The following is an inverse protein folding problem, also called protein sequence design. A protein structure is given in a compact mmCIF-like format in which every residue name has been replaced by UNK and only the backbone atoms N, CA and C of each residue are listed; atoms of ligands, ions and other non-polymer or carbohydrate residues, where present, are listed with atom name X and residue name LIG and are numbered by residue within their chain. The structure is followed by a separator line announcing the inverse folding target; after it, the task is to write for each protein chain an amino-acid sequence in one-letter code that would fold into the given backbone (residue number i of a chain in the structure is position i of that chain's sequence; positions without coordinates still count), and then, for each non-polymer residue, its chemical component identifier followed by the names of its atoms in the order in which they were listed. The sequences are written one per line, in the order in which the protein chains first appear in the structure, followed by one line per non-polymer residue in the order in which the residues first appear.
data_IF_875911270253
#
_entry.id   IF_875911270253
#
_cell.length_a   1.000
_cell.length_b   1.000
_cell.length_c   1.000
_cell.angle_alpha   90.00
_cell.angle_beta   90.00
_cell.angle_gamma   90.00
#
_symmetry.space_group_name_H-M   'P 1'
#
loop_
_entity.id
_entity.type
_entity.pdbx_description
1 polymer ?
#
# COMPACT_ATOMS: atom_id res chain seq x y z
N UNK A 1 27.99 -27.19 -78.40
CA UNK A 1 26.51 -27.81 -77.53
C UNK A 1 26.96 -27.11 -76.00
N UNK A 2 27.43 -25.62 -76.16
CA UNK A 2 26.97 -24.53 -75.34
C UNK A 2 26.85 -23.22 -75.54
N UNK A 3 25.55 -23.37 -75.59
CA UNK A 3 24.98 -22.03 -76.26
C UNK A 3 23.35 -21.78 -76.01
N UNK A 4 22.86 -23.14 -75.19
CA UNK A 4 20.81 -23.29 -75.65
C UNK A 4 20.71 -23.44 -74.19
N UNK A 5 21.72 -22.96 -72.67
CA UNK A 5 21.13 -23.37 -71.22
C UNK A 5 21.04 -21.96 -70.64
N UNK A 6 21.73 -21.28 -71.00
CA UNK A 6 21.92 -19.90 -70.25
C UNK A 6 20.98 -18.82 -70.64
N UNK A 7 20.04 -18.87 -71.44
CA UNK A 7 18.59 -17.95 -71.98
C UNK A 7 17.36 -18.40 -71.17
N UNK A 8 17.11 -19.96 -70.88
CA UNK A 8 16.25 -21.00 -70.23
C UNK A 8 16.17 -20.37 -68.61
N UNK A 9 17.60 -20.12 -68.06
CA UNK A 9 17.66 -19.77 -66.88
C UNK A 9 17.33 -18.13 -66.19
N UNK A 10 17.63 -17.56 -67.01
CA UNK A 10 17.86 -16.51 -66.79
C UNK A 10 16.05 -15.65 -67.47
N UNK A 11 15.05 -16.58 -68.09
CA UNK A 11 13.94 -16.07 -67.90
C UNK A 11 13.39 -16.74 -66.98
N UNK A 12 13.65 -17.82 -66.38
CA UNK A 12 12.83 -18.69 -65.19
C UNK A 12 13.20 -17.34 -63.75
N UNK A 13 14.33 -16.70 -63.90
CA UNK A 13 14.86 -15.83 -62.37
C UNK A 13 13.87 -14.24 -62.46
N UNK A 14 13.45 -13.89 -63.72
CA UNK A 14 12.70 -12.66 -64.12
C UNK A 14 11.30 -12.90 -63.81
N UNK A 15 11.03 -13.89 -64.10
CA UNK A 15 9.27 -14.40 -63.91
C UNK A 15 9.36 -14.92 -62.45
N UNK A 16 10.32 -15.61 -61.55
CA UNK A 16 9.82 -15.35 -60.10
C UNK A 16 10.26 -14.00 -59.15
N UNK A 17 10.85 -13.07 -59.85
CA UNK A 17 10.93 -12.05 -59.06
C UNK A 17 9.95 -11.15 -59.14
N UNK A 18 9.47 -11.24 -60.89
CA UNK A 18 7.98 -10.58 -60.56
C UNK A 18 7.03 -11.29 -59.99
N UNK A 19 6.73 -12.23 -59.77
CA UNK A 19 6.19 -13.39 -58.95
C UNK A 19 6.18 -12.91 -57.44
N UNK A 20 7.31 -12.68 -56.83
CA UNK A 20 7.49 -12.31 -55.80
C UNK A 20 7.10 -11.22 -55.09
N UNK A 21 6.97 -10.24 -56.31
CA UNK A 21 6.97 -8.70 -55.74
C UNK A 21 5.41 -8.49 -56.05
N UNK A 22 4.80 -9.25 -56.99
CA UNK A 22 3.42 -8.67 -57.06
C UNK A 22 2.79 -9.68 -56.20
N UNK A 23 3.31 -11.01 -55.86
CA UNK A 23 2.27 -11.44 -54.27
C UNK A 23 2.93 -11.22 -52.90
N UNK A 24 4.00 -10.00 -52.54
CA UNK A 24 4.09 -8.92 -51.86
C UNK A 24 2.98 -8.29 -51.73
N UNK A 25 2.50 -7.48 -53.32
CA UNK A 25 2.29 -6.35 -53.18
C UNK A 25 0.57 -6.76 -53.15
N UNK A 26 0.13 -7.69 -53.41
CA UNK A 26 -0.58 -8.66 -52.96
C UNK A 26 -1.53 -8.81 -51.60
N UNK A 27 -0.15 -9.12 -51.13
CA UNK A 27 0.01 -9.40 -49.57
C UNK A 27 0.15 -8.21 -48.57
N UNK A 28 -0.13 -7.18 -49.22
CA UNK A 28 0.50 -5.81 -48.66
C UNK A 28 -1.37 -4.86 -49.14
N UNK A 29 -1.24 -5.45 -50.05
CA UNK A 29 -3.15 -4.68 -50.50
C UNK A 29 -4.20 -5.54 -49.64
N UNK A 30 -4.06 -6.84 -49.45
CA UNK A 30 -4.96 -7.34 -48.08
C UNK A 30 -4.24 -7.50 -47.09
N UNK A 31 -3.47 -6.91 -46.43
CA UNK A 31 -3.20 -6.38 -45.26
C UNK A 31 -3.32 -4.87 -44.90
N UNK A 32 -4.04 -3.77 -46.14
CA UNK A 32 -4.39 -3.07 -45.79
C UNK A 32 -6.34 -2.85 -45.94
N UNK A 33 -5.95 -3.59 -46.50
CA UNK A 33 -8.03 -4.19 -47.06
C UNK A 33 -8.77 -4.41 -45.50
N UNK A 34 -7.79 -5.58 -44.52
CA UNK A 34 -8.70 -5.81 -43.31
C UNK A 34 -8.40 -4.76 -42.55
N UNK A 35 -7.81 -3.67 -42.20
CA UNK A 35 -8.02 -2.75 -41.28
C UNK A 35 -8.60 -1.43 -42.04
N UNK A 36 -9.41 -1.34 -42.61
CA UNK A 36 -10.17 0.09 -43.40
C UNK A 36 -11.97 -0.45 -43.18
N UNK A 37 -12.07 -1.00 -42.15
CA UNK A 37 -13.64 -1.24 -41.54
C UNK A 37 -14.04 0.38 -41.31
N UNK A 38 -14.48 1.12 -42.03
CA UNK A 38 -15.23 2.49 -41.59
C UNK A 38 -15.91 2.15 -40.37
N UNK A 39 -15.28 3.44 -39.54
CA UNK A 39 -16.39 2.91 -37.84
C UNK A 39 -17.45 2.99 -37.59
N UNK A 40 -17.87 1.93 -37.01
CA UNK A 40 -19.41 1.35 -37.08
C UNK A 40 -19.98 1.99 -35.63
N UNK A 41 -20.93 2.53 -35.77
CA UNK A 41 -21.87 3.27 -34.81
C UNK A 41 -22.43 2.72 -33.57
N UNK A 42 -21.57 2.68 -32.26
CA UNK A 42 -22.03 1.78 -30.98
C UNK A 42 -23.34 2.39 -30.75
N UNK A 43 -23.75 3.39 -30.51
CA UNK A 43 -24.94 4.20 -30.01
C UNK A 43 -25.13 5.92 -29.99
N UNK A 44 -26.29 6.09 -29.34
CA UNK A 44 -26.21 7.69 -29.34
C UNK A 44 -26.40 8.03 -27.74
N UNK A 45 -25.48 9.37 -28.00
CA UNK A 45 -26.13 9.75 -25.98
C UNK A 45 -26.71 11.40 -26.55
N UNK A 46 -27.83 11.23 -25.59
CA UNK A 46 -28.31 12.09 -25.67
C UNK A 46 -28.29 12.77 -24.48
N UNK A 47 -27.61 14.61 -24.53
CA UNK A 47 -27.49 15.38 -23.48
C UNK A 47 -28.89 16.27 -22.99
N UNK A 48 -29.72 15.63 -21.96
CA UNK A 48 -31.35 16.59 -21.96
C UNK A 48 -30.86 17.94 -21.73
N UNK A 49 -30.26 18.51 -20.62
CA UNK A 49 -29.63 19.70 -20.26
C UNK A 49 -29.36 20.67 -21.10
N UNK A 50 -28.74 19.98 -22.07
CA UNK A 50 -28.35 21.26 -23.17
C UNK A 50 -28.87 21.12 -24.91
N UNK A 51 -30.17 19.86 -24.70
CA UNK A 51 -30.65 20.00 -26.20
C UNK A 51 -29.27 19.32 -27.22
N UNK A 52 -28.83 18.64 -26.79
CA UNK A 52 -27.61 18.18 -27.76
C UNK A 52 -27.49 16.65 -27.61
N UNK A 53 -27.86 15.96 -29.09
CA UNK A 53 -27.00 14.61 -28.94
C UNK A 53 -25.61 13.99 -30.00
N UNK A 54 -25.09 13.29 -29.99
CA UNK A 54 -23.84 12.94 -30.25
C UNK A 54 -23.88 11.11 -30.69
N UNK A 55 -23.40 10.97 -31.68
CA UNK A 55 -23.20 9.48 -31.78
C UNK A 55 -21.67 8.83 -31.76
N UNK A 56 -21.53 7.98 -31.03
CA UNK A 56 -20.18 7.62 -30.17
C UNK A 56 -20.04 6.64 -31.45
N UNK A 57 -18.94 6.22 -32.31
CA UNK A 57 -18.32 5.36 -33.11
C UNK A 57 -17.54 4.13 -32.41
N UNK A 58 -16.95 3.37 -32.82
CA UNK A 58 -16.50 2.11 -31.97
C UNK A 58 -14.84 1.95 -31.27
N UNK A 59 -14.71 3.09 -32.67
CA UNK A 59 -13.72 4.03 -32.49
C UNK A 59 -13.28 4.80 -31.48
N UNK A 60 -14.11 4.79 -30.55
CA UNK A 60 -14.01 6.05 -29.44
C UNK A 60 -14.48 7.12 -29.71
N UNK A 61 -14.48 7.54 -31.60
CA UNK A 61 -15.11 8.80 -32.11
C UNK A 61 -16.31 9.21 -31.37
N UNK A 62 -16.27 10.67 -30.82
CA UNK A 62 -17.60 11.20 -30.64
C UNK A 62 -18.53 12.24 -31.37
N UNK A 63 -19.27 12.18 -32.44
CA UNK A 63 -19.93 13.18 -33.10
C UNK A 63 -20.66 13.81 -33.08
N UNK A 64 -21.02 15.63 -32.56
CA UNK A 64 -21.99 15.36 -32.30
C UNK A 64 -23.27 16.01 -33.59
N UNK A 65 -24.82 15.52 -33.51
CA UNK A 65 -25.70 15.43 -34.52
C UNK A 65 -26.25 16.61 -34.71
N UNK A 66 -26.13 16.96 -36.54
CA UNK A 66 -26.39 18.07 -36.90
C UNK A 66 -24.74 19.03 -36.75
N UNK A 67 -24.21 18.90 -36.11
CA UNK A 67 -22.63 19.72 -36.23
C UNK A 67 -21.62 19.05 -36.21
N UNK A 68 -21.43 18.30 -37.37
CA UNK A 68 -20.40 17.32 -37.51
C UNK A 68 -18.82 17.47 -37.47
N UNK A 69 -18.26 19.41 -37.04
CA UNK A 69 -16.92 19.78 -36.78
C UNK A 69 -16.93 20.02 -35.11
N UNK A 70 -17.96 19.73 -34.26
CA UNK A 70 -18.34 19.58 -32.80
C UNK A 70 -17.88 18.21 -32.80
N UNK A 71 -16.25 17.37 -32.44
CA UNK A 71 -16.26 16.24 -32.28
C UNK A 71 -15.46 15.96 -31.02
N UNK A 72 -14.58 14.78 -31.06
CA UNK A 72 -13.47 14.18 -29.71
C UNK A 72 -13.55 12.87 -29.61
N UNK A 73 -12.37 11.97 -29.06
CA UNK A 73 -11.97 10.99 -28.90
C UNK A 73 -12.61 10.95 -27.27
N UNK A 74 -13.34 10.20 -27.06
CA UNK A 74 -13.91 9.12 -25.69
C UNK A 74 -13.11 8.64 -25.20
N UNK A 75 -12.43 8.38 -24.09
CA UNK A 75 -11.63 7.41 -23.40
C UNK A 75 -11.98 6.88 -22.41
N UNK A 76 -11.46 5.62 -21.87
CA UNK A 76 -12.00 4.88 -20.29
C UNK A 76 -11.51 5.78 -19.11
N UNK A 77 -12.66 5.90 -18.32
CA UNK A 77 -12.25 6.44 -17.27
C UNK A 77 -11.39 5.75 -15.86
N UNK A 78 -10.30 5.86 -15.79
CA UNK A 78 -9.59 5.69 -15.10
C UNK A 78 -9.69 5.24 -13.37
N UNK A 79 -10.87 5.86 -13.06
CA UNK A 79 -11.36 5.47 -11.88
C UNK A 79 -12.14 4.20 -11.55
N UNK A 80 -12.65 3.96 -12.75
CA UNK A 80 -13.76 2.99 -12.95
C UNK A 80 -15.18 3.23 -12.17
N UNK A 81 -15.27 4.48 -11.81
CA UNK A 81 -16.41 4.65 -11.13
C UNK A 81 -17.64 4.66 -12.86
N UNK A 82 -16.96 5.48 -13.40
CA UNK A 82 -17.60 5.59 -14.80
C UNK A 82 -16.59 4.59 -15.75
N UNK A 83 -17.45 4.32 -16.88
CA UNK A 83 -17.08 3.43 -17.93
C UNK A 83 -16.30 4.03 -19.17
N UNK A 84 -16.72 5.32 -19.13
CA UNK A 84 -16.50 6.59 -20.32
C UNK A 84 -16.62 7.65 -19.85
N UNK A 85 -15.21 8.58 -20.24
CA UNK A 85 -14.97 9.69 -20.30
C UNK A 85 -14.97 10.35 -21.25
N UNK A 86 -16.22 11.69 -21.79
CA UNK A 86 -16.50 12.07 -23.66
C UNK A 86 -15.94 12.91 -23.37
N UNK A 87 -15.57 13.51 -24.53
CA UNK A 87 -14.76 14.91 -24.95
C UNK A 87 -15.58 16.35 -23.67
N UNK A 88 -14.55 16.85 -23.39
CA UNK A 88 -14.79 17.96 -22.99
C UNK A 88 -14.03 18.80 -23.88
N UNK A 89 -14.34 21.04 -23.56
CA UNK A 89 -13.48 21.61 -23.85
C UNK A 89 -12.82 22.21 -23.27
N UNK A 90 -13.43 22.09 -21.31
CA UNK A 90 -11.90 22.10 -20.85
C UNK A 90 -12.69 21.14 -19.27
N UNK A 91 -11.64 19.88 -19.95
CA UNK A 91 -11.75 18.73 -19.01
C UNK A 91 -11.57 18.89 -17.34
N UNK A 92 -10.71 20.28 -16.64
CA UNK A 92 -10.34 20.64 -15.58
C UNK A 92 -11.45 20.83 -15.10
N UNK A 93 -12.16 21.85 -15.37
CA UNK A 93 -13.46 22.71 -14.85
C UNK A 93 -15.03 21.43 -14.93
N UNK A 94 -15.40 21.39 -16.31
CA UNK A 94 -15.97 20.49 -16.68
C UNK A 94 -15.74 19.22 -17.46
N UNK A 95 -16.15 17.89 -17.08
CA UNK A 95 -16.10 16.87 -17.73
C UNK A 95 -16.99 15.72 -17.89
N UNK A 96 -17.55 15.26 -18.48
CA UNK A 96 -18.62 14.41 -19.09
C UNK A 96 -18.32 12.86 -19.06
N UNK A 97 -19.32 12.11 -18.55
CA UNK A 97 -19.33 10.91 -18.83
C UNK A 97 -20.41 9.72 -18.95
N UNK A 98 -19.89 8.49 -18.97
CA UNK A 98 -20.96 7.86 -19.04
C UNK A 98 -21.10 6.69 -17.85
N UNK A 99 -22.06 6.66 -17.07
CA UNK A 99 -21.80 5.87 -16.26
C UNK A 99 -22.46 4.52 -16.58
N UNK A 100 -22.36 3.32 -15.08
CA UNK A 100 -23.32 1.70 -15.94
C UNK A 100 -24.45 1.78 -15.76
N UNK A 101 -25.39 2.76 -15.80
CA UNK A 101 -26.39 2.56 -15.75
C UNK A 101 -27.23 3.53 -17.21
N UNK A 102 -26.42 3.99 -18.05
CA UNK A 102 -26.69 4.88 -19.16
C UNK A 102 -27.16 5.92 -19.03
N UNK A 103 -26.97 6.26 -17.94
CA UNK A 103 -26.49 8.01 -17.73
C UNK A 103 -25.38 8.73 -18.36
N UNK A 104 -25.88 10.12 -18.50
CA UNK A 104 -24.89 11.07 -18.77
C UNK A 104 -24.40 11.80 -17.85
N UNK A 105 -23.60 11.98 -17.33
CA UNK A 105 -22.87 12.98 -16.15
C UNK A 105 -22.17 13.79 -16.22
N UNK A 106 -22.67 15.03 -16.10
CA UNK A 106 -21.61 15.99 -15.93
C UNK A 106 -21.10 16.51 -14.72
N UNK A 107 -19.60 16.52 -14.20
CA UNK A 107 -19.12 16.75 -13.16
C UNK A 107 -18.78 18.22 -13.12
N UNK A 108 -18.80 19.03 -12.25
CA UNK A 108 -17.93 19.90 -12.33
C UNK A 108 -17.94 20.27 -10.99
N UNK A 109 -16.37 20.74 -10.88
CA UNK A 109 -15.48 21.27 -9.95
C UNK A 109 -15.69 21.85 -8.98
N UNK A 110 -16.83 22.67 -8.95
CA UNK A 110 -17.43 23.35 -7.48
C UNK A 110 -19.40 22.28 -6.89
N UNK A 111 -20.04 22.31 -8.38
CA UNK A 111 -21.40 21.66 -7.90
C UNK A 111 -21.15 20.01 -8.09
N UNK A 112 -20.44 19.09 -8.10
CA UNK A 112 -20.03 17.66 -8.33
C UNK A 112 -21.05 17.33 -9.25
N UNK A 113 -21.37 16.13 -9.44
CA UNK A 113 -21.82 15.15 -10.55
C UNK A 113 -23.30 15.33 -10.18
N UNK A 114 -23.58 15.77 -11.93
CA UNK A 114 -24.80 15.14 -12.19
C UNK A 114 -25.69 14.71 -13.13
N UNK A 115 -26.49 13.97 -13.08
CA UNK A 115 -27.19 13.65 -14.43
C UNK A 115 -27.84 14.16 -15.21
N UNK A 116 -27.00 14.62 -16.70
CA UNK A 116 -28.11 15.52 -17.32
C UNK A 116 -28.86 14.94 -19.06
N UNK A 117 -28.26 13.90 -18.93
CA UNK A 117 -28.94 12.68 -19.87
C UNK A 117 -29.10 11.32 -19.81
N UNK A 118 -29.08 10.88 -20.96
CA UNK A 118 -29.26 8.99 -20.96
C UNK A 118 -28.10 8.87 -22.12
N UNK A 119 -27.48 7.67 -22.22
CA UNK A 119 -26.94 7.36 -23.53
C UNK A 119 -28.22 5.52 -24.13
N UNK A 120 -28.52 5.14 -25.60
CA UNK A 120 -28.78 3.94 -25.74
C UNK A 120 -27.53 2.79 -25.90
N UNK A 121 -26.57 3.60 -25.83
CA UNK A 121 -24.91 2.00 -25.45
C UNK A 121 -25.49 1.26 -24.43
N UNK A 122 -24.68 0.07 -24.62
CA UNK A 122 -24.97 -0.64 -23.78
C UNK A 122 -23.44 -0.58 -22.81
N UNK A 123 -23.39 -0.96 -21.33
CA UNK A 123 -22.31 -0.30 -20.66
C UNK A 123 -21.48 -1.51 -20.67
N UNK A 124 -20.54 -1.75 -20.22
CA UNK A 124 -19.80 -2.94 -20.18
C UNK A 124 -20.01 -3.68 -18.90
N UNK A 125 -20.00 -4.58 -18.21
CA UNK A 125 -19.91 -5.46 -17.08
C UNK A 125 -19.38 -4.01 -16.03
N UNK A 126 -19.90 -3.70 -14.63
CA UNK A 126 -19.55 -2.43 -13.97
C UNK A 126 -18.03 -3.67 -13.20
N UNK A 127 -16.80 -3.02 -13.13
CA UNK A 127 -15.75 -2.98 -12.50
C UNK A 127 -15.66 -3.30 -11.05
N UNK A 128 -16.34 -2.65 -10.45
CA UNK A 128 -16.16 -2.36 -9.14
C UNK A 128 -16.51 -3.61 -8.23
N UNK A 129 -16.16 -3.65 -7.65
CA UNK A 129 -15.96 -5.10 -6.18
C UNK A 129 -16.81 -4.68 -5.16
N UNK A 130 -17.45 -5.81 -4.88
CA UNK A 130 -18.51 -5.50 -3.76
C UNK A 130 -18.05 -5.84 -2.30
N UNK A 131 -17.73 -5.07 -1.88
CA UNK A 131 -17.50 -4.14 -0.41
C UNK A 131 -18.21 -5.94 0.75
N UNK A 132 -17.43 -6.64 0.83
CA UNK A 132 -17.95 -7.38 2.41
C UNK A 132 -16.74 -7.03 3.45
N UNK A 133 -17.47 -6.52 4.76
CA UNK A 133 -16.50 -6.75 5.87
C UNK A 133 -15.80 -7.45 6.33
N UNK A 134 -14.51 -7.85 6.60
CA UNK A 134 -13.85 -8.56 7.30
C UNK A 134 -14.60 -8.99 8.61
N UNK A 135 -14.04 -10.60 8.40
CA UNK A 135 -14.47 -10.74 10.38
C UNK A 135 -13.87 -10.94 11.33
N UNK A 136 -13.93 -9.87 12.23
CA UNK A 136 -12.59 -10.00 13.13
C UNK A 136 -13.32 -10.96 14.62
N UNK A 137 -11.95 -11.63 15.15
CA UNK A 137 -11.92 -12.39 16.00
C UNK A 137 -11.80 -11.87 17.19
N UNK A 138 -12.74 -11.62 18.43
CA UNK A 138 -12.91 -11.23 19.81
C UNK A 138 -11.61 -11.48 20.53
N UNK A 139 -11.13 -12.67 20.11
CA UNK A 139 -9.99 -13.16 20.95
C UNK A 139 -8.73 -13.22 19.80
N UNK A 140 -8.29 -12.44 19.06
CA UNK A 140 -7.32 -13.12 18.42
C UNK A 140 -6.85 -11.21 17.68
N UNK A 141 -5.88 -10.88 17.81
CA UNK A 141 -5.41 -9.44 18.44
C UNK A 141 -4.66 -9.16 18.76
N UNK A 142 -3.87 -7.73 19.15
CA UNK A 142 -2.51 -7.29 19.82
C UNK A 142 -3.22 -6.48 21.07
N UNK A 143 -2.36 -6.52 22.02
CA UNK A 143 -2.44 -5.81 22.98
C UNK A 143 -2.11 -4.51 23.43
N UNK A 144 -2.65 -3.68 23.25
CA UNK A 144 -2.55 -1.95 23.38
C UNK A 144 -2.69 -1.15 25.19
N UNK A 145 -2.08 -0.43 24.94
CA UNK A 145 -2.53 0.85 26.21
C UNK A 145 -3.96 0.98 26.06
N UNK A 146 -4.53 1.17 24.97
CA UNK A 146 -6.08 1.47 24.78
C UNK A 146 -6.53 0.10 25.07
N UNK A 147 -6.42 -1.07 25.31
CA UNK A 147 -7.16 -2.59 25.20
C UNK A 147 -6.57 -3.36 24.34
N UNK A 148 -7.61 -4.33 24.48
CA UNK A 148 -7.50 -5.22 23.55
C UNK A 148 -7.97 -5.05 21.34
N UNK A 149 -7.12 -5.10 20.71
CA UNK A 149 -7.98 -4.60 19.71
C UNK A 149 -7.44 -5.97 18.37
N UNK A 150 -8.54 -6.19 18.00
CA UNK A 150 -8.91 -7.30 17.31
C UNK A 150 -8.70 -7.38 15.80
N UNK A 151 -7.54 -8.67 15.42
CA UNK A 151 -7.23 -8.69 14.02
C UNK A 151 -8.18 -9.40 13.42
N UNK A 152 -7.99 -9.29 11.48
CA UNK A 152 -8.77 -10.03 11.00
C UNK A 152 -8.54 -11.26 10.72
N UNK A 153 -9.26 -12.38 10.70
CA UNK A 153 -8.62 -14.25 11.40
C UNK A 153 -8.14 -14.47 9.66
N UNK A 154 -8.77 -13.87 8.67
CA UNK A 154 -8.16 -14.19 7.15
C UNK A 154 -6.62 -14.04 6.63
N UNK A 155 -6.04 -13.12 7.47
CA UNK A 155 -4.57 -12.35 7.47
C UNK A 155 -3.65 -12.93 8.67
N UNK A 156 -4.06 -13.81 9.84
CA UNK A 156 -3.33 -13.83 11.35
C UNK A 156 -2.63 -15.32 10.78
N UNK A 157 -1.39 -14.93 10.93
CA UNK A 157 -0.38 -16.28 11.12
C UNK A 157 0.02 -16.88 12.31
N UNK A 158 -0.89 -17.82 12.37
CA UNK A 158 -0.72 -18.56 14.14
C UNK A 158 0.34 -18.96 14.66
N UNK A 159 1.34 -19.53 13.08
CA UNK A 159 2.30 -20.36 13.66
C UNK A 159 3.50 -19.19 13.71
N UNK A 160 3.44 -18.23 13.44
CA UNK A 160 4.27 -16.97 13.42
C UNK A 160 4.13 -15.94 14.14
N UNK A 161 3.75 -15.71 15.84
CA UNK A 161 3.23 -14.67 16.46
C UNK A 161 3.83 -13.93 16.69
N UNK A 162 4.77 -13.75 16.77
CA UNK A 162 5.67 -12.70 17.58
C UNK A 162 6.03 -11.34 16.00
N UNK A 163 6.28 -10.65 16.49
CA UNK A 163 7.15 -9.28 16.34
C UNK A 163 8.63 -9.32 15.76
N UNK A 164 9.16 -8.16 15.21
CA UNK A 164 10.37 -7.49 15.38
C UNK A 164 10.35 -6.69 16.89
N UNK A 165 11.50 -7.12 17.67
CA UNK A 165 11.68 -6.44 18.99
C UNK A 165 12.62 -4.84 18.20
N UNK A 166 11.92 -3.76 18.80
CA UNK A 166 12.71 -2.51 18.93
C UNK A 166 13.92 -2.37 19.60
N UNK A 167 14.93 -1.84 19.32
CA UNK A 167 15.76 -1.72 20.19
C UNK A 167 17.03 -0.78 19.50
N UNK A 168 17.74 0.10 20.07
CA UNK A 168 18.83 0.80 19.71
C UNK A 168 20.00 0.98 21.38
N UNK A 169 21.26 1.43 21.21
CA UNK A 169 21.42 1.84 22.16
C UNK A 169 21.63 2.87 22.94
N UNK A 170 22.76 2.82 23.88
CA UNK A 170 23.13 4.50 24.58
C UNK A 170 23.42 5.59 23.99
N UNK A 171 24.35 5.74 23.02
CA UNK A 171 24.68 6.96 22.32
C UNK A 171 23.57 7.44 21.44
N UNK A 172 23.34 6.28 20.88
CA UNK A 172 21.83 6.72 20.08
C UNK A 172 20.49 7.79 20.79
N UNK A 173 20.18 6.88 21.87
CA UNK A 173 19.25 7.41 22.80
C UNK A 173 19.81 8.33 23.80
N UNK A 174 21.17 9.09 23.59
CA UNK A 174 21.56 10.31 24.18
C UNK A 174 21.43 11.31 23.45
N UNK A 175 21.89 10.93 22.16
CA UNK A 175 21.67 11.67 20.78
C UNK A 175 20.49 12.41 21.02
N UNK A 176 19.66 11.69 20.88
CA UNK A 176 17.88 12.02 20.72
C UNK A 176 17.77 12.50 22.13
N UNK A 177 18.30 12.34 23.21
CA UNK A 177 18.10 13.36 24.31
C UNK A 177 18.44 14.55 24.41
N UNK A 178 19.43 14.38 24.15
CA UNK A 178 20.34 16.00 23.89
C UNK A 178 19.66 16.92 22.45
N UNK A 179 18.79 16.30 21.71
CA UNK A 179 18.36 16.68 20.68
C UNK A 179 16.89 17.64 20.89
N UNK A 180 16.26 17.23 21.93
CA UNK A 180 15.30 17.23 22.31
C UNK A 180 14.87 18.14 23.48
N UNK A 181 16.27 18.22 24.52
CA UNK A 181 16.37 18.97 25.72
C UNK A 181 15.81 20.63 25.06
N UNK A 182 14.35 21.92 25.31
CA UNK A 182 15.23 23.00 25.17
C UNK A 182 15.59 23.35 25.99
N UNK A 183 15.70 24.86 25.60
CA UNK A 183 17.28 26.26 26.43
C UNK A 183 16.65 25.94 27.74
N UNK A 184 15.16 25.64 28.08
CA UNK A 184 14.78 25.63 29.47
C UNK A 184 15.46 24.45 30.46
N UNK A 185 15.99 23.54 29.73
CA UNK A 185 16.53 22.27 30.61
C UNK A 185 15.02 20.86 30.04
N UNK A 186 14.29 21.37 30.15
CA UNK A 186 13.05 20.50 30.04
C UNK A 186 12.80 19.58 28.47
N UNK A 187 12.73 18.31 29.26
CA UNK A 187 12.68 17.61 27.60
C UNK A 187 11.34 17.39 27.15
N UNK A 188 11.59 17.58 25.53
CA UNK A 188 10.68 16.95 24.68
C UNK A 188 10.12 16.07 24.36
N UNK A 189 8.84 15.15 25.29
CA UNK A 189 8.82 14.13 24.93
C UNK A 189 8.23 13.40 23.57
N UNK A 190 7.72 14.57 23.01
CA UNK A 190 7.48 13.94 21.57
C UNK A 190 8.59 14.26 20.91
N UNK A 191 9.28 15.03 20.48
CA UNK A 191 10.40 14.94 19.94
C UNK A 191 11.34 13.61 20.59
N UNK A 192 11.91 14.09 21.49
CA UNK A 192 12.65 12.36 22.14
C UNK A 192 11.80 11.09 21.34
N UNK A 193 10.77 10.86 21.94
CA UNK A 193 9.78 10.04 21.47
C UNK A 193 10.10 9.44 19.80
N UNK A 194 9.93 10.39 19.09
CA UNK A 194 10.30 10.61 17.44
C UNK A 194 11.62 9.75 17.15
N UNK A 195 12.42 10.85 17.67
CA UNK A 195 13.85 10.53 17.17
C UNK A 195 13.90 9.02 17.53
N UNK A 196 13.56 8.90 18.61
CA UNK A 196 14.01 6.95 19.30
C UNK A 196 13.49 5.95 18.56
N UNK A 197 12.15 6.49 17.74
CA UNK A 197 11.45 5.50 17.05
C UNK A 197 12.20 5.18 15.12
N UNK A 198 12.68 6.30 15.00
CA UNK A 198 13.22 6.32 14.17
C UNK A 198 15.02 5.69 14.20
N UNK A 199 15.56 5.45 15.16
CA UNK A 199 16.53 5.14 15.48
C UNK A 199 16.54 3.38 16.29
N UNK A 200 15.25 3.15 16.25
CA UNK A 200 15.04 1.72 16.85
C UNK A 200 14.37 0.74 16.02
N UNK A 201 12.70 1.39 15.21
CA UNK A 201 12.09 0.90 14.64
C UNK A 201 12.73 0.33 13.03
N UNK A 202 12.62 -0.54 12.21
CA UNK A 202 13.04 -0.87 11.00
C UNK A 202 12.42 0.07 9.79
N UNK A 203 12.99 0.44 9.00
CA UNK A 203 13.14 0.97 7.63
C UNK A 203 11.25 1.21 7.51
N UNK A 204 10.95 0.19 7.22
CA UNK A 204 9.23 0.24 6.86
C UNK A 204 8.25 0.37 8.19
N UNK A 205 8.94 0.11 9.49
CA UNK A 205 8.03 0.56 10.45
C UNK A 205 8.36 1.78 10.66
N UNK A 206 9.44 2.81 10.39
CA UNK A 206 9.36 3.93 10.30
C UNK A 206 8.34 4.70 9.72
N UNK A 207 8.47 3.73 8.22
CA UNK A 207 7.23 4.47 7.65
C UNK A 207 5.80 4.26 7.76
N UNK A 208 5.75 3.02 8.20
CA UNK A 208 4.26 3.04 8.97
C UNK A 208 3.81 3.87 10.09
N UNK A 209 4.71 4.18 11.04
CA UNK A 209 4.55 4.94 12.12
C UNK A 209 4.39 6.54 11.53
N UNK A 210 5.33 7.18 10.52
CA UNK A 210 5.39 8.63 10.20
C UNK A 210 3.78 8.29 8.92
N UNK A 211 3.05 7.57 8.48
CA UNK A 211 2.17 7.62 7.80
C UNK A 211 0.91 7.90 8.96
N UNK A 212 0.91 7.06 9.68
CA UNK A 212 -0.47 7.40 10.71
C UNK A 212 0.01 8.29 11.77
N UNK A 213 1.37 9.17 12.02
CA UNK A 213 1.22 10.07 12.70
C UNK A 213 1.17 11.51 11.63
N UNK A 214 1.13 11.35 10.49
CA UNK A 214 0.94 12.73 9.75
C UNK A 214 -0.62 12.26 8.92
N UNK A 215 -1.49 10.94 8.76
CA UNK A 215 -2.68 11.45 8.26
C UNK A 215 -3.63 12.14 9.51
N UNK A 216 -4.02 13.00 9.13
CA UNK A 216 -5.17 14.13 9.30
C UNK A 216 -6.65 12.55 9.44
N UNK A 217 -7.09 11.89 8.68
CA UNK A 217 -8.12 10.94 8.60
C UNK A 217 -8.06 9.36 8.59
N UNK A 218 -9.28 8.80 9.09
CA UNK A 218 -8.85 7.05 8.36
C UNK A 218 -8.62 6.64 6.66
N UNK A 219 -9.10 7.45 6.05
CA UNK A 219 -8.73 7.62 4.72
C UNK A 219 -7.59 7.81 4.30
N UNK A 220 -6.93 9.02 4.60
CA UNK A 220 -5.46 9.60 4.41
C UNK A 220 -4.65 8.29 4.93
N UNK A 221 -5.08 8.04 6.49
CA UNK A 221 -4.14 6.52 7.00
C UNK A 221 -4.07 5.58 6.35
N UNK A 222 -5.34 4.90 5.76
CA UNK A 222 -5.18 3.90 4.77
C UNK A 222 -4.48 3.64 3.89
N UNK A 223 -4.97 5.32 3.23
CA UNK A 223 -4.25 5.51 1.69
C UNK A 223 -2.32 5.28 1.72
N UNK A 224 -2.11 5.96 2.77
CA UNK A 224 -0.89 5.76 3.00
C UNK A 224 -0.71 4.46 3.61
N UNK A 225 -0.64 4.09 4.34
CA UNK A 225 -0.20 2.41 4.81
C UNK A 225 -0.67 1.73 3.42
N UNK A 226 -1.53 1.61 2.69
CA UNK A 226 -1.40 0.58 1.16
C UNK A 226 -0.22 0.93 0.91
N UNK A 227 0.29 2.43 0.41
CA UNK A 227 1.51 2.91 -0.53
C UNK A 227 2.98 2.43 0.52
N UNK A 228 2.44 2.22 1.82
CA UNK A 228 3.80 2.28 2.45
C UNK A 228 4.12 0.65 2.16
N UNK A 229 3.05 -0.15 2.88
CA UNK A 229 2.80 -2.11 2.80
C UNK A 229 2.86 -2.37 1.49
N UNK A 230 2.59 -2.11 0.48
CA UNK A 230 2.51 -2.44 -1.13
C UNK A 230 3.50 -2.20 -1.54
N UNK A 231 3.69 -2.98 -3.16
CA UNK A 231 5.25 -2.58 -3.67
C UNK A 231 5.17 -0.89 -4.41
N UNK A 232 6.00 -0.44 -5.59
CA UNK A 232 6.02 0.45 -6.46
C UNK A 232 4.46 0.51 -7.47
N UNK A 233 3.40 -0.40 -7.45
CA UNK A 233 2.63 0.45 -7.91
C UNK A 233 1.61 0.38 -6.58
N UNK A 234 1.40 -0.09 -5.74
CA UNK A 234 0.54 0.28 -4.71
C UNK A 234 1.24 1.34 -4.38
N UNK A 235 1.98 1.81 -4.09
CA UNK A 235 2.58 3.33 -3.96
C UNK A 235 2.25 4.09 -4.74
N UNK A 236 2.36 4.19 -6.22
CA UNK A 236 1.78 4.91 -6.85
C UNK A 236 0.53 5.35 -7.08
N UNK A 237 -0.91 4.39 -7.11
CA UNK A 237 -2.03 4.24 -6.84
C UNK A 237 -2.08 4.87 -5.34
N UNK A 238 -2.11 4.80 -4.22
CA UNK A 238 -1.58 5.19 -3.56
C UNK A 238 -1.72 6.81 -2.99
N UNK A 239 -0.91 7.01 -3.78
CA UNK A 239 -0.41 8.60 -3.66
C UNK A 239 -1.32 9.36 -4.50
N UNK A 240 -1.74 8.91 -5.99
CA UNK A 240 -2.45 9.53 -6.73
C UNK A 240 -4.22 9.30 -6.02
N UNK A 241 -4.69 8.60 -5.43
CA UNK A 241 -5.89 8.56 -4.72
C UNK A 241 -5.45 9.76 -3.50
N UNK A 242 -4.31 9.44 -2.76
CA UNK A 242 -4.47 10.23 -1.95
C UNK A 242 -4.21 11.77 -2.06
N UNK A 243 -3.68 12.24 -3.55
CA UNK A 243 -3.81 13.55 -3.68
C UNK A 243 -5.21 13.75 -4.28
N UNK A 244 -6.11 13.22 -4.55
CA UNK A 244 -7.62 12.94 -4.83
C UNK A 244 -8.36 13.29 -3.83
N UNK A 245 -8.15 12.63 -2.84
CA UNK A 245 -8.53 13.05 -1.05
C UNK A 245 -8.23 14.04 -0.63
N UNK A 246 -7.03 14.54 -0.76
CA UNK A 246 -6.74 16.34 -0.15
C UNK A 246 -7.52 17.05 -0.76
N UNK A 247 -7.96 17.00 -2.20
CA UNK A 247 -8.68 18.02 -3.08
C UNK A 247 -10.19 18.00 -3.00
N UNK A 248 -10.83 16.96 -2.83
CA UNK A 248 -11.88 16.57 -2.37
C UNK A 248 -12.42 16.10 -1.66
N UNK A 249 -11.46 15.28 -0.70
CA UNK A 249 -12.49 14.78 0.03
C UNK A 249 -13.13 13.35 0.57
N UNK A 250 -13.81 13.53 1.29
CA UNK A 250 -15.17 12.17 0.80
C UNK A 250 -16.17 12.38 -0.52
N UNK A 251 -16.17 13.45 -1.11
CA UNK A 251 -17.00 13.73 -2.43
C UNK A 251 -16.23 13.12 -3.48
N UNK A 252 -16.21 11.73 -3.50
CA UNK A 252 -15.58 10.61 -4.59
C UNK A 252 -16.19 10.68 -5.92
N UNK A 253 -17.51 11.54 -5.93
CA UNK A 253 -18.22 11.67 -7.38
C UNK A 253 -17.09 12.71 -7.89
N UNK A 254 -16.55 13.48 -7.33
CA UNK A 254 -15.35 14.19 -8.12
C UNK A 254 -13.80 13.24 -8.55
N UNK A 255 -13.46 12.26 -7.94
CA UNK A 255 -12.58 11.76 -8.05
C UNK A 255 -11.73 11.29 -9.70
N UNK A 256 -13.13 11.30 -10.71
CA UNK A 256 -12.58 10.79 -12.03
C UNK A 256 -12.29 11.88 -13.05
N UNK A 257 -12.62 13.14 -12.30
CA UNK A 257 -12.37 14.76 -12.68
C UNK A 257 -10.49 14.80 -11.99
N UNK A 258 -10.08 13.78 -10.80
CA UNK A 258 -8.77 14.35 -10.11
C UNK A 258 -7.97 13.00 -11.06
N UNK A 259 -8.40 12.09 -11.38
CA UNK A 259 -7.72 11.27 -11.90
C UNK A 259 -7.66 11.23 -13.84
N UNK A 260 -8.22 12.36 -14.28
CA UNK A 260 -8.39 12.30 -15.28
C UNK A 260 -7.12 12.31 -16.24
N UNK A 261 -6.22 11.84 -15.77
CA UNK A 261 -4.87 12.27 -16.35
C UNK A 261 -3.90 10.77 -16.21
N UNK A 262 -4.43 9.91 -15.10
CA UNK A 262 -3.84 8.53 -15.24
C UNK A 262 -4.46 7.71 -16.26
N UNK A 263 -3.72 6.69 -16.28
CA UNK A 263 -3.89 5.45 -17.33
C UNK A 263 -5.02 4.75 -16.36
N UNK A 264 -5.67 4.04 -17.20
CA UNK A 264 -6.63 2.84 -16.80
C UNK A 264 -6.08 2.08 -16.34
N UNK A 265 -5.96 1.45 -15.04
CA UNK A 265 -5.35 0.68 -14.08
C UNK A 265 -6.40 -0.25 -13.10
N UNK A 266 -6.57 -1.52 -13.49
CA UNK A 266 -7.47 -2.10 -12.49
C UNK A 266 -7.51 -2.27 -11.03
N UNK A 267 -6.00 -2.12 -10.88
CA UNK A 267 -5.75 -2.29 -9.10
C UNK A 267 -6.34 -0.78 -8.51
N UNK A 268 -6.00 0.45 -9.64
CA UNK A 268 -6.46 1.83 -9.02
C UNK A 268 -8.01 1.54 -8.67
N UNK A 269 -8.54 1.27 -9.74
CA UNK A 269 -9.96 0.79 -9.47
C UNK A 269 -10.69 0.30 -8.41
N UNK A 270 -10.18 -0.92 -8.13
CA UNK A 270 -10.49 -1.71 -7.03
C UNK A 270 -10.08 -0.76 -6.26
N UNK A 271 -8.79 -0.55 -5.53
CA UNK A 271 -8.33 0.35 -4.53
C UNK A 271 -9.37 1.35 -4.08
N UNK A 272 -9.74 2.02 -5.01
CA UNK A 272 -10.65 3.58 -4.94
C UNK A 272 -11.82 2.61 -5.08
N UNK A 273 -12.77 1.51 -5.21
CA UNK A 273 -14.13 0.58 -4.81
C UNK A 273 -13.48 0.35 -3.61
N UNK A 274 -12.59 0.20 -2.86
CA UNK A 274 -12.50 -0.61 -1.75
C UNK A 274 -12.71 0.55 -0.10
N UNK A 275 -11.98 1.89 -1.05
CA UNK A 275 -11.80 3.12 0.12
C UNK A 275 -13.10 3.80 0.25
N UNK A 276 -14.09 3.99 -1.39
CA UNK A 276 -15.15 4.57 -1.04
C UNK A 276 -16.25 3.60 -0.73
N UNK A 277 -16.05 2.10 -0.91
CA UNK A 277 -17.55 1.56 0.00
C UNK A 277 -17.21 1.59 1.45
N UNK A 278 -16.07 1.55 1.70
CA UNK A 278 -15.71 1.55 3.15
C UNK A 278 -15.88 2.84 3.71
N UNK A 279 -15.98 4.01 2.93
CA UNK A 279 -16.39 5.62 3.27
C UNK A 279 -18.28 5.40 3.53
N UNK A 280 -19.12 4.61 2.68
CA UNK A 280 -20.02 4.85 2.81
C UNK A 280 -20.59 4.16 4.09
N UNK A 281 -20.10 3.05 4.27
CA UNK A 281 -20.08 2.51 5.79
C UNK A 281 -19.48 3.29 7.03
N UNK A 282 -18.38 4.69 6.84
CA UNK A 282 -18.03 4.96 8.02
C UNK A 282 -16.94 3.73 8.56
N UNK A 283 -16.52 3.41 7.63
CA UNK A 283 -15.96 1.65 8.09
C UNK A 283 -13.99 2.01 7.76
N UNK A 284 -13.67 2.77 6.79
CA UNK A 284 -12.32 3.33 6.72
C UNK A 284 -11.25 2.67 7.72
N UNK A 285 -10.78 1.95 7.15
CA UNK A 285 -9.17 1.51 8.27
C UNK A 285 -8.05 0.94 6.98
N UNK A 286 -7.01 1.06 7.72
CA UNK A 286 -6.39 -0.09 6.73
C UNK A 286 -6.38 -1.58 6.58
N UNK A 287 -7.06 -1.92 7.80
CA UNK A 287 -7.07 -3.42 7.64
C UNK A 287 -8.41 -3.95 6.70
N UNK A 288 -9.26 -3.25 6.54
CA UNK A 288 -10.44 -3.10 6.28
C UNK A 288 -10.55 -3.03 4.08
N UNK A 289 -9.72 -1.97 4.31
CA UNK A 289 -8.80 -1.70 2.92
C UNK A 289 -8.05 -2.90 2.07
N UNK A 290 -7.05 -3.36 3.22
CA UNK A 290 -6.23 -4.40 2.57
C UNK A 290 -7.15 -5.62 2.57
N UNK A 291 -8.29 -5.88 3.39
CA UNK A 291 -8.76 -7.08 3.10
C UNK A 291 -10.10 -6.95 1.76
N UNK A 292 -10.22 -5.84 1.12
CA UNK A 292 -10.82 -5.78 0.35
C UNK A 292 -10.05 -5.46 -1.30
N UNK A 293 -8.98 -4.92 -0.77
CA UNK A 293 -8.02 -4.82 -1.87
C UNK A 293 -7.14 -6.25 -2.85
N UNK A 294 -6.72 -6.63 -1.19
CA UNK A 294 -6.26 -8.00 -1.27
C UNK A 294 -4.90 -7.95 -0.61
N UNK A 295 -5.06 -8.06 0.66
CA UNK A 295 -3.80 -8.29 1.31
C UNK A 295 -2.76 -9.41 1.00
N UNK A 296 -2.87 -10.39 0.39
CA UNK A 296 -1.83 -10.92 -0.58
C UNK A 296 -0.63 -9.67 -0.90
N UNK A 297 -1.43 -8.63 -1.20
CA UNK A 297 -0.42 -8.15 -2.19
C UNK A 297 0.12 -6.92 -1.74
N UNK A 298 -0.04 -6.79 -0.52
CA UNK A 298 0.46 -6.18 0.74
C UNK A 298 1.51 -6.77 1.43
N UNK A 299 2.37 -6.53 1.90
CA UNK A 299 3.10 -7.00 2.63
C UNK A 299 3.08 -7.31 4.39
N UNK A 300 1.78 -8.28 4.19
CA UNK A 300 0.68 -8.27 5.65
C UNK A 300 1.94 -9.61 6.41
N UNK A 301 2.96 -9.40 6.80
CA UNK A 301 3.49 -10.19 7.60
C UNK A 301 3.03 -10.17 9.25
N UNK A 302 2.93 -10.85 10.08
CA UNK A 302 2.77 -10.46 11.70
C UNK A 302 3.55 -9.30 12.07
N UNK A 303 4.71 -9.18 11.89
CA UNK A 303 5.78 -7.90 12.72
C UNK A 303 4.82 -6.58 11.93
N UNK A 304 4.60 -6.32 10.45
CA UNK A 304 3.86 -5.64 9.49
C UNK A 304 2.31 -5.95 10.42
N UNK A 305 1.19 -6.29 10.78
CA UNK A 305 0.44 -6.36 11.58
C UNK A 305 0.26 -6.11 12.97
N UNK A 306 1.46 -6.11 13.54
CA UNK A 306 1.49 -6.03 15.18
C UNK A 306 1.82 -4.16 14.76
N UNK A 307 2.75 -3.87 14.35
CA UNK A 307 3.21 -2.38 13.74
C UNK A 307 2.47 -1.70 13.20
N UNK A 308 1.86 -2.14 11.98
CA UNK A 308 0.03 -1.06 11.88
C UNK A 308 -0.70 -0.76 12.95
N UNK A 309 -1.00 -2.10 13.49
CA UNK A 309 -2.30 -1.80 14.96
C UNK A 309 -1.62 -1.05 15.72
N UNK A 310 -0.42 -1.01 16.30
CA UNK A 310 0.43 0.05 17.26
C UNK A 310 -0.34 1.28 16.59
N UNK A 311 0.63 1.61 15.42
CA UNK A 311 0.56 2.72 14.98
C UNK A 311 -0.77 3.33 14.52
N UNK A 312 -1.79 2.64 14.56
CA UNK A 312 -3.29 3.16 14.03
C UNK A 312 -3.70 3.58 15.67
N UNK A 313 -3.50 2.27 16.54
CA UNK A 313 -4.18 2.55 17.75
C UNK A 313 -3.06 4.15 18.49
N UNK A 314 -2.41 3.98 18.64
CA UNK A 314 -1.55 5.17 18.87
C UNK A 314 -2.13 6.04 18.50
N UNK A 315 -2.42 6.26 17.27
CA UNK A 315 -2.66 7.67 16.63
C UNK A 315 -1.44 8.42 16.06
N UNK A 316 -0.15 7.42 16.21
CA UNK A 316 1.06 8.09 15.96
C UNK A 316 1.47 8.81 17.08
N UNK A 317 0.96 8.32 18.33
CA UNK A 317 1.99 8.82 19.97
C UNK A 317 2.79 7.81 19.70
N UNK A 318 4.26 8.28 19.76
CA UNK A 318 5.46 7.92 20.34
C UNK A 318 5.27 7.10 21.15
N UNK A 319 5.09 7.28 22.52
CA UNK A 319 5.69 6.29 23.44
C UNK A 319 4.51 5.37 23.50
N UNK A 320 2.95 5.27 23.83
CA UNK A 320 2.05 4.34 23.21
C UNK A 320 2.51 3.90 21.89
N UNK A 321 2.58 4.15 20.69
CA UNK A 321 3.34 3.44 19.71
C UNK A 321 4.68 2.08 19.92
N UNK A 322 5.61 2.90 20.54
CA UNK A 322 7.13 1.94 21.01
C UNK A 322 6.39 1.24 22.40
N UNK A 323 5.47 0.90 23.01
CA UNK A 323 5.01 0.49 24.14
C UNK A 323 4.13 -0.34 23.32
N UNK A 324 3.47 -0.17 22.30
CA UNK A 324 2.38 -1.80 21.70
C UNK A 324 3.57 -2.29 20.80
N UNK A 325 4.21 -1.70 19.63
CA UNK A 325 4.91 -2.18 18.85
C UNK A 325 6.44 -2.99 19.50
N UNK A 326 6.45 -2.53 20.48
CA UNK A 326 8.23 -2.56 21.01
C UNK A 326 8.40 -3.42 22.34
N UNK A 327 6.80 -3.59 23.07
CA UNK A 327 6.86 -4.84 23.54
C UNK A 327 7.14 -3.71 25.23
N UNK A 328 6.64 -4.50 26.34
CA UNK A 328 6.93 -3.93 27.43
C UNK A 328 7.92 -3.61 28.22
N UNK A 329 9.32 -4.65 27.64
CA UNK A 329 10.88 -3.79 27.88
C UNK A 329 11.15 -2.79 27.28
N UNK A 330 10.64 -2.53 26.31
CA UNK A 330 11.07 -1.23 25.25
C UNK A 330 10.35 -0.12 26.16
N UNK A 331 9.07 -0.10 26.55
CA UNK A 331 7.84 1.04 27.51
C UNK A 331 9.05 1.03 28.50
N UNK A 332 9.45 0.31 29.60
CA UNK A 332 10.07 0.33 30.66
C UNK A 332 11.35 1.24 30.02
N UNK A 333 12.04 1.11 29.31
CA UNK A 333 13.49 1.62 28.91
C UNK A 333 13.10 3.42 28.91
N UNK A 334 12.05 3.57 27.44
CA UNK A 334 11.57 4.80 27.82
C UNK A 334 11.09 5.10 28.62
N UNK A 335 10.20 4.59 29.53
CA UNK A 335 9.69 5.03 30.91
C UNK A 335 11.66 5.57 31.90
N UNK A 336 12.63 4.62 31.66
CA UNK A 336 13.71 5.41 32.75
C UNK A 336 13.90 6.49 32.02
N UNK A 337 14.00 6.58 30.41
CA UNK A 337 14.37 7.77 29.81
C UNK A 337 13.94 9.25 30.43
N UNK A 338 12.47 8.78 30.55
CA UNK A 338 12.01 10.40 30.92
C UNK A 338 12.27 10.55 32.64
N UNK A 339 11.94 9.57 33.45
CA UNK A 339 12.30 10.07 34.71
C UNK A 339 13.25 9.73 35.09
N UNK A 340 15.06 9.14 34.76
CA UNK A 340 16.10 8.95 35.11
C UNK A 340 16.64 9.69 34.29
N UNK A 341 16.74 9.64 32.99
CA UNK A 341 17.75 9.99 31.84
C UNK A 341 18.15 8.97 31.17
N UNK A 342 19.39 9.15 30.24
CA UNK A 342 19.67 7.86 29.71
C UNK A 342 20.96 7.94 29.87
N UNK A 343 21.45 6.35 30.13
CA UNK A 343 22.81 5.93 30.23
C UNK A 343 23.20 5.80 32.51
N UNK A 344 24.28 5.71 32.55
CA UNK A 344 24.13 5.45 34.28
C UNK A 344 23.36 3.92 34.43
N UNK A 345 23.93 3.97 36.02
CA UNK A 345 23.20 2.95 36.75
C UNK A 345 21.54 2.77 36.65
N UNK A 346 20.47 4.15 36.73
CA UNK A 346 19.23 4.18 37.07
C UNK A 346 18.81 4.57 35.63
N UNK A 347 19.35 5.09 34.84
CA UNK A 347 18.83 5.64 33.47
C UNK A 347 18.36 4.24 32.33
N UNK A 348 17.94 4.92 31.41
CA UNK A 348 17.61 3.93 30.41
C UNK A 348 19.16 3.96 29.38
N UNK A 349 19.22 2.51 28.80
CA UNK A 349 20.19 1.85 27.92
C UNK A 349 21.61 1.78 28.29
N UNK A 350 21.73 2.57 30.08
CA UNK A 350 22.99 2.39 30.57
C UNK A 350 23.13 1.04 30.92
N UNK A 351 23.87 0.44 32.51
CA UNK A 351 24.47 -0.50 32.68
C UNK A 351 23.48 -1.40 33.27
N UNK A 352 21.81 -0.85 33.64
CA UNK A 352 20.99 -1.72 34.53
C UNK A 352 19.54 -1.81 33.23
N UNK A 353 20.10 -1.63 31.90
CA UNK A 353 18.95 -2.10 30.61
C UNK A 353 18.24 -3.20 31.13
N UNK A 354 16.74 -2.96 30.99
CA UNK A 354 15.92 -4.36 31.11
C UNK A 354 15.68 -4.78 30.08
N UNK A 355 15.95 -4.85 28.90
CA UNK A 355 15.64 -5.25 27.73
C UNK A 355 17.29 -5.99 27.40
N UNK A 356 17.99 -6.00 27.74
CA UNK A 356 19.69 -6.60 27.81
C UNK A 356 19.25 -7.39 29.00
N UNK A 357 18.95 -6.86 30.09
CA UNK A 357 18.69 -7.89 31.37
C UNK A 357 17.48 -9.04 30.79
N UNK A 358 16.31 -9.05 30.51
CA UNK A 358 15.49 -10.01 29.48
C UNK A 358 16.31 -10.42 28.77
N UNK A 359 16.81 -10.26 27.13
CA UNK A 359 17.32 -10.73 26.47
C UNK A 359 18.38 -11.82 27.34
N UNK A 360 19.46 -11.01 28.59
CA UNK A 360 20.22 -12.48 28.83
C UNK A 360 19.85 -13.51 29.55
N UNK A 361 18.58 -13.28 30.28
CA UNK A 361 17.80 -14.20 31.06
C UNK A 361 17.35 -15.50 29.35
N UNK A 362 17.00 -14.96 28.93
CA UNK A 362 16.77 -16.04 27.96
C UNK A 362 18.01 -16.94 27.17
N UNK A 363 19.06 -16.27 26.96
CA UNK A 363 20.51 -16.72 27.08
C UNK A 363 20.82 -18.09 27.78
N UNK A 364 20.74 -17.42 29.17
CA UNK A 364 20.99 -18.16 30.30
C UNK A 364 19.81 -19.89 30.02
N UNK A 365 18.81 -19.36 29.75
CA UNK A 365 17.74 -20.46 29.72
C UNK A 365 17.78 -21.97 28.23
N UNK A 366 18.23 -20.82 27.19
CA UNK A 366 18.70 -21.43 26.55
C UNK A 366 20.35 -22.45 25.97
N UNK A 367 20.80 -21.90 27.39
CA UNK A 367 22.37 -22.62 27.98
C UNK A 367 22.26 -23.54 28.97
N UNK A 368 21.45 -23.58 29.39
CA UNK A 368 20.76 -24.70 30.32
C UNK A 368 20.28 -25.55 29.35
N UNK A 369 19.58 -25.43 28.47
CA UNK A 369 18.79 -26.39 27.85
C UNK A 369 19.47 -26.74 26.52
N UNK A 370 20.42 -26.58 26.09
CA UNK A 370 21.07 -26.79 24.91
C UNK A 370 22.97 -26.82 25.40
N UNK A 371 23.47 -26.18 26.10
CA UNK A 371 24.80 -26.32 26.51
C UNK A 371 25.65 -25.34 26.12
N UNK A 372 26.93 -24.64 26.67
CA UNK A 372 27.10 -23.21 26.39
C UNK A 372 27.81 -23.72 25.07
N UNK A 373 28.09 -24.30 24.32
CA UNK A 373 29.03 -24.46 23.07
C UNK A 373 27.92 -24.22 22.18
N UNK A 374 27.04 -24.90 22.15
CA UNK A 374 25.52 -24.74 21.17
C UNK A 374 25.99 -23.88 19.90
N UNK A 375 25.36 -23.85 18.79
CA UNK A 375 25.38 -22.54 18.28
C UNK A 375 24.50 -22.09 18.01
N UNK A 376 23.40 -21.79 18.70
CA UNK A 376 22.23 -21.07 19.23
C UNK A 376 22.27 -19.90 19.78
N UNK A 377 23.28 -20.87 21.44
CA UNK A 377 23.50 -20.54 22.67
C UNK A 377 25.06 -19.39 22.20
N UNK A 378 25.20 -19.88 21.06
CA UNK A 378 26.88 -18.85 20.70
C UNK A 378 26.46 -17.81 19.99
N UNK A 379 25.53 -17.88 18.72
CA UNK A 379 24.21 -16.84 18.07
C UNK A 379 24.10 -15.59 18.86
N UNK A 380 23.26 -15.95 20.05
CA UNK A 380 22.57 -15.91 20.75
C UNK A 380 23.15 -14.53 21.56
N UNK A 381 24.29 -15.25 22.04
CA UNK A 381 25.16 -14.42 23.37
C UNK A 381 25.97 -13.63 22.21
N UNK A 382 27.09 -13.59 21.22
CA UNK A 382 27.25 -12.44 20.41
C UNK A 382 26.18 -11.69 19.78
N UNK A 383 25.13 -11.95 19.27
CA UNK A 383 23.86 -11.14 19.28
C UNK A 383 23.97 -10.17 20.48
N UNK A 384 24.07 -10.51 21.78
CA UNK A 384 23.50 -9.61 22.60
C UNK A 384 24.48 -8.90 22.70
N UNK A 385 25.91 -9.12 23.05
CA UNK A 385 27.43 -8.43 22.76
C UNK A 385 27.29 -7.27 22.26
N UNK A 386 26.67 -7.63 20.64
CA UNK A 386 26.83 -6.45 19.21
C UNK A 386 25.74 -5.28 19.75
N UNK A 387 24.65 -5.64 20.42
CA UNK A 387 23.61 -4.87 20.87
C UNK A 387 24.20 -3.78 21.85
N UNK A 388 24.58 -4.48 22.77
CA UNK A 388 25.16 -3.99 23.97
C UNK A 388 26.43 -3.08 23.92
N UNK A 389 27.21 -3.58 23.01
CA UNK A 389 28.46 -2.62 22.56
C UNK A 389 28.20 -2.61 20.88
N UNK A 390 27.82 -2.72 19.98
CA UNK A 390 28.17 -2.48 18.75
C UNK A 390 27.52 -1.33 18.32
N UNK A 391 27.69 -0.68 16.75
CA UNK A 391 27.05 0.62 16.32
C UNK A 391 25.71 0.72 16.62
N UNK A 392 25.01 -0.24 17.37
CA UNK A 392 23.69 -0.09 16.84
C UNK A 392 22.78 -1.12 16.01
N UNK A 393 21.22 -0.46 16.20
CA UNK A 393 20.64 -1.46 15.06
C UNK A 393 21.31 -2.35 13.82
N UNK A 394 21.71 -3.69 14.28
CA UNK A 394 21.87 -4.56 13.34
C UNK A 394 20.36 -5.58 13.14
N UNK A 395 19.70 -5.42 11.55
CA UNK A 395 18.68 -5.75 10.90
C UNK A 395 18.94 -7.53 11.50
N UNK A 396 20.23 -8.43 10.96
CA UNK A 396 20.57 -9.50 11.26
C UNK A 396 19.92 -10.24 12.81
N UNK A 397 20.47 -9.15 14.37
CA UNK A 397 20.29 -9.33 15.19
C UNK A 397 18.82 -9.10 15.66
N UNK A 398 18.00 -8.47 15.43
CA UNK A 398 16.28 -8.76 15.44
C UNK A 398 16.07 -9.51 14.79
N UNK A 399 16.33 -10.27 13.09
CA UNK A 399 15.56 -12.01 12.79
C UNK A 399 15.91 -12.90 13.85
N UNK A 400 17.32 -12.66 14.13
CA UNK A 400 17.60 -13.70 15.17
C UNK A 400 16.34 -14.07 16.63
N UNK A 401 16.18 -12.56 17.14
CA UNK A 401 15.11 -12.83 17.63
C UNK A 401 13.81 -13.08 17.33
N UNK A 402 13.51 -12.42 16.71
CA UNK A 402 12.15 -13.39 15.86
C UNK A 402 11.67 -14.78 15.58
N UNK A 403 12.91 -15.24 14.86
CA UNK A 403 12.72 -16.34 13.98
C UNK A 403 13.20 -17.51 15.51
N UNK A 404 13.79 -17.38 16.45
CA UNK A 404 14.26 -17.96 17.39
C UNK A 404 12.67 -17.98 18.54
N UNK A 405 12.07 -16.59 18.33
CA UNK A 405 10.87 -16.36 18.91
C UNK A 405 9.97 -17.57 18.80
N UNK A 406 9.49 -17.26 17.17
CA UNK A 406 8.36 -18.19 16.80
C UNK A 406 8.96 -19.67 16.66
N UNK A 407 10.36 -19.76 16.61
CA UNK A 407 10.45 -21.49 17.00
C UNK A 407 10.38 -21.58 18.44
N UNK A 408 10.72 -20.89 19.36
CA UNK A 408 10.91 -21.63 20.88
C UNK A 408 9.10 -20.82 21.68
N UNK A 409 9.17 -19.82 21.34
CA UNK A 409 7.89 -19.36 21.65
C UNK A 409 6.37 -20.35 21.91
N UNK A 410 6.60 -20.69 21.17
CA UNK A 410 5.59 -22.07 21.34
C UNK A 410 5.80 -23.09 22.32
N UNK A 411 7.45 -23.46 22.54
CA UNK A 411 7.42 -24.20 23.93
C UNK A 411 6.90 -24.20 24.91
N UNK A 412 6.41 -24.80 25.39
CA UNK A 412 5.79 -24.38 27.12
C UNK A 412 7.04 -24.11 28.06
N UNK A 413 8.51 -23.80 27.75
CA UNK A 413 9.32 -24.18 28.61
C UNK A 413 9.98 -22.81 28.90
N UNK A 414 10.68 -23.02 30.12
CA UNK A 414 11.08 -21.50 30.31
C UNK A 414 11.49 -20.28 29.83
N UNK A 415 11.89 -20.85 28.82
CA UNK A 415 12.51 -20.09 27.24
C UNK A 415 11.30 -19.23 27.11
N UNK A 416 10.02 -19.89 26.47
CA UNK A 416 9.29 -19.55 26.18
C UNK A 416 7.97 -18.21 26.50
N UNK A 417 8.47 -18.03 27.84
CA UNK A 417 7.54 -17.41 29.06
C UNK A 417 8.62 -16.08 28.91
N UNK A 418 10.00 -16.18 28.90
CA UNK A 418 10.52 -15.17 28.83
C UNK A 418 11.02 -14.37 27.87
N UNK A 419 10.71 -15.09 26.60
CA UNK A 419 10.45 -14.45 25.06
C UNK A 419 9.14 -13.85 24.85
N UNK A 420 7.88 -14.04 25.14
CA UNK A 420 6.42 -13.23 25.84
C UNK A 420 6.97 -12.24 26.31
N UNK A 421 7.92 -11.76 26.95
CA UNK A 421 8.32 -10.56 27.67
C UNK A 421 8.93 -9.71 26.93
N UNK A 422 9.61 -10.05 26.30
CA UNK A 422 10.40 -9.49 25.36
C UNK A 422 9.62 -8.89 23.75
N UNK A 423 9.65 -9.71 23.53
CA UNK A 423 9.12 -9.64 22.22
C UNK A 423 7.24 -9.17 21.70
N UNK A 424 7.01 -8.44 21.12
CA UNK A 424 5.63 -7.83 20.56
C UNK A 424 5.00 -9.38 20.40
N UNK A 425 3.67 -9.98 20.59
CA UNK A 425 2.88 -10.65 20.08
C UNK A 425 1.57 -10.61 19.46
N UNK A 426 1.12 -11.26 18.47
CA UNK A 426 -0.57 -11.60 18.53
C UNK A 426 -0.92 -12.07 19.42
N UNK A 427 -2.18 -12.02 20.26
CA UNK A 427 -2.63 -13.09 20.85
C UNK A 427 -3.82 -13.68 20.29
N UNK A 428 -4.23 -15.01 20.59
CA UNK A 428 -4.92 -16.08 20.34
C UNK A 428 -5.72 -16.45 21.77
#
# INVERSE_FOLDING_TARGET
MITANKNKIIMKTLHLKKLKTVVSFFLLIMFTSLYSQLPAPVGRIYDQAHQQSFVLYNDGMMVQDGNPMNKGLAYHDPSGMMYLRLPAANPYQKAFFLDYNRNVIEIDYIKGARIIGYSDIQPPPNPMIKYVPPIYNPNVGIQTANGFQPLPDQIVDVDNPYGNLMITNEQNAKNCYDRSVGFNGVLDKQKFGDCMIENMAGKKENEIYRCVKNASSPEEQALCLVGTMGGTNERRISASLLKCYKQYGNDYSKYPLCLAGESSDPELQKLLSCVQQQGSFGQVNFMNTAMCYGASKLNMNTEAQIVVQCAVTSGGQPYVFAGCAGGQLMSRELDKCLTNGVGGDSGCFGKNNDIIKGLNKIGFELQNQFGPNNDIVKTWNNTIHDIQYGPGKNHEAVKVFTNLGNELGKAGNNIGKEIKKVLPKIKW
#
